data_IF_462374949767
#
_entry.id   IF_462374949767
#
_cell.length_a   1.000
_cell.length_b   1.000
_cell.length_c   1.000
_cell.angle_alpha   90.00
_cell.angle_beta   90.00
_cell.angle_gamma   90.00
#
_symmetry.space_group_name_H-M   'P 1'
#
loop_
_entity.id
_entity.type
_entity.pdbx_description
1 polymer ?
#
# COMPACT_ATOMS: atom_id res chain seq x y z
N UNK A 1 -39.41 17.91 25.02
CA UNK A 1 -38.67 17.69 24.41
C UNK A 1 -38.64 16.09 24.48
N UNK A 2 -38.74 15.89 23.10
CA UNK A 2 -38.16 14.27 22.66
C UNK A 2 -36.74 14.06 23.11
N UNK A 3 -36.18 12.91 23.73
CA UNK A 3 -34.64 12.57 24.06
C UNK A 3 -34.77 11.91 22.67
N UNK A 4 -33.08 12.18 22.24
CA UNK A 4 -32.97 11.77 20.68
C UNK A 4 -32.81 10.33 21.47
N UNK A 5 -32.57 9.53 22.44
CA UNK A 5 -32.33 7.94 22.77
C UNK A 5 -33.50 7.20 22.67
N UNK A 6 -35.03 8.47 22.52
CA UNK A 6 -36.39 7.74 22.13
C UNK A 6 -36.60 7.62 20.88
N UNK A 7 -35.68 8.18 19.95
CA UNK A 7 -35.69 8.08 18.39
C UNK A 7 -35.83 6.28 17.96
N UNK A 8 -36.09 5.98 17.04
CA UNK A 8 -36.25 4.50 16.29
C UNK A 8 -34.64 4.46 15.79
N UNK A 9 -34.60 3.54 15.91
CA UNK A 9 -32.98 3.01 15.43
C UNK A 9 -33.16 2.93 14.58
N UNK A 10 -33.78 3.06 12.77
CA UNK A 10 -33.37 3.34 11.75
C UNK A 10 -32.91 4.41 11.39
N UNK A 11 -34.03 5.85 12.40
CA UNK A 11 -33.39 7.19 12.32
C UNK A 11 -31.89 7.46 13.00
N UNK A 12 -31.90 6.53 14.14
CA UNK A 12 -30.61 6.57 14.75
C UNK A 12 -29.22 6.07 13.38
N UNK A 13 -29.58 4.89 13.14
CA UNK A 13 -28.75 4.75 11.52
C UNK A 13 -28.36 5.85 10.80
N UNK A 14 -29.35 6.48 10.93
CA UNK A 14 -29.67 7.00 9.43
C UNK A 14 -28.45 8.60 9.53
N UNK A 15 -28.89 8.86 10.96
CA UNK A 15 -28.30 10.08 11.56
C UNK A 15 -26.71 9.53 11.84
N UNK A 16 -26.74 8.46 11.89
CA UNK A 16 -24.67 8.27 12.86
C UNK A 16 -24.28 7.60 11.30
N UNK A 17 -24.48 7.03 10.25
CA UNK A 17 -24.23 6.67 9.18
C UNK A 17 -24.02 8.41 8.52
N UNK A 18 -24.49 9.43 8.44
CA UNK A 18 -23.88 10.87 8.47
C UNK A 18 -22.73 11.49 9.40
N UNK A 19 -22.48 10.95 10.00
CA UNK A 19 -21.68 11.35 11.15
C UNK A 19 -20.02 10.81 10.67
N UNK A 20 -18.70 11.49 10.66
CA UNK A 20 -17.36 11.12 10.90
C UNK A 20 -17.44 10.20 11.44
N UNK A 21 -16.27 9.03 11.33
CA UNK A 21 -16.24 7.91 12.27
C UNK A 21 -15.79 8.46 13.66
N UNK A 22 -14.91 9.72 13.68
CA UNK A 22 -14.58 10.35 14.65
C UNK A 22 -15.80 10.70 16.06
N UNK A 23 -16.48 11.39 15.69
CA UNK A 23 -17.95 11.69 15.85
C UNK A 23 -18.75 9.98 16.08
N UNK A 24 -19.23 9.16 15.33
CA UNK A 24 -19.75 8.17 15.48
C UNK A 24 -19.24 7.33 16.95
N UNK A 25 -17.71 7.53 16.92
CA UNK A 25 -16.98 6.92 18.25
C UNK A 25 -17.31 7.80 19.50
N UNK A 26 -17.50 9.29 19.65
CA UNK A 26 -18.34 9.61 20.64
C UNK A 26 -19.46 9.52 20.80
N UNK A 27 -20.16 9.38 19.83
CA UNK A 27 -21.55 8.92 20.09
C UNK A 27 -21.49 7.48 20.52
N UNK A 28 -20.92 6.58 19.96
CA UNK A 28 -20.66 5.37 20.82
C UNK A 28 -20.43 5.13 22.32
N UNK A 29 -20.13 6.35 22.99
CA UNK A 29 -19.35 6.39 24.52
C UNK A 29 -21.14 6.77 25.09
N UNK A 30 -21.79 7.51 24.40
CA UNK A 30 -22.98 8.37 25.30
C UNK A 30 -23.56 7.15 25.78
N UNK A 31 -24.32 6.51 25.04
CA UNK A 31 -24.93 4.88 25.69
C UNK A 31 -24.91 3.94 25.37
N UNK A 32 -25.20 2.10 25.54
CA UNK A 32 -25.31 1.11 25.29
C UNK A 32 -25.86 1.29 23.82
N UNK A 33 -27.10 1.43 23.68
CA UNK A 33 -27.91 1.93 22.70
C UNK A 33 -27.30 1.95 21.54
N UNK A 34 -26.38 3.66 21.70
CA UNK A 34 -25.66 3.82 20.78
C UNK A 34 -24.42 3.01 19.67
N UNK A 35 -24.17 2.69 21.25
CA UNK A 35 -22.50 1.70 21.10
C UNK A 35 -23.13 0.74 19.87
N UNK A 36 -24.04 -0.13 20.71
CA UNK A 36 -24.75 -1.48 19.66
C UNK A 36 -24.91 -0.84 18.15
N UNK A 37 -25.50 0.46 18.18
CA UNK A 37 -26.07 0.36 16.32
C UNK A 37 -25.03 0.98 15.78
N UNK A 38 -23.67 1.31 16.37
CA UNK A 38 -22.45 1.98 15.74
C UNK A 38 -21.32 1.35 15.49
N UNK A 39 -22.04 -0.21 16.74
CA UNK A 39 -20.76 -1.08 16.64
C UNK A 39 -21.33 -1.96 14.76
N UNK A 40 -22.44 -1.68 14.52
CA UNK A 40 -23.34 -2.56 13.49
C UNK A 40 -22.95 -1.89 11.90
N UNK A 41 -22.53 -0.65 12.20
CA UNK A 41 -22.34 0.14 10.86
C UNK A 41 -21.01 -0.24 10.06
N UNK A 42 -20.65 -0.28 9.03
CA UNK A 42 -20.55 -0.31 8.29
C UNK A 42 -19.15 1.27 7.56
N UNK A 43 -17.80 0.49 7.83
CA UNK A 43 -17.15 1.50 7.80
C UNK A 43 -16.66 2.08 5.97
N UNK A 44 -16.96 2.91 5.76
CA UNK A 44 -17.06 3.18 4.11
C UNK A 44 -15.99 3.49 3.84
N UNK A 45 -15.33 4.71 4.32
CA UNK A 45 -13.81 5.37 4.03
C UNK A 45 -13.33 5.98 4.90
N UNK A 46 -11.50 4.98 5.41
CA UNK A 46 -11.07 4.89 6.34
C UNK A 46 -9.72 5.09 5.68
N UNK A 47 -8.94 6.87 6.30
CA UNK A 47 -7.60 7.11 5.75
C UNK A 47 -7.29 6.61 6.86
N UNK A 48 -5.73 5.64 6.85
CA UNK A 48 -4.81 5.14 7.26
C UNK A 48 -3.53 5.79 7.26
N UNK A 49 -2.79 6.07 8.41
CA UNK A 49 -1.74 7.00 7.81
C UNK A 49 -0.33 6.37 8.60
N UNK A 50 0.56 5.60 7.29
CA UNK A 50 1.46 4.82 7.91
C UNK A 50 2.83 5.73 7.94
N UNK A 51 3.39 5.62 8.88
CA UNK A 51 4.55 6.02 9.43
C UNK A 51 4.42 7.15 10.08
N UNK A 52 2.73 7.89 10.57
CA UNK A 52 2.40 9.05 11.26
C UNK A 52 2.86 8.91 12.55
N UNK A 53 2.86 9.99 13.79
CA UNK A 53 2.91 10.00 14.66
C UNK A 53 2.00 9.59 15.78
N UNK A 54 0.70 9.35 14.90
CA UNK A 54 -0.19 9.04 15.76
C UNK A 54 -1.01 7.96 16.06
N UNK A 55 0.28 7.09 15.13
CA UNK A 55 0.62 5.45 15.27
C UNK A 55 -0.69 4.70 14.55
N UNK A 56 -1.39 5.25 13.63
CA UNK A 56 -2.70 4.53 13.55
C UNK A 56 -2.40 3.49 13.43
N UNK A 57 -1.65 2.56 12.21
CA UNK A 57 -1.47 1.15 11.94
C UNK A 57 -1.51 0.90 13.36
N UNK A 58 -0.53 0.76 14.04
CA UNK A 58 -0.26 0.39 15.05
C UNK A 58 -1.21 0.16 16.21
N UNK A 59 -2.14 1.21 16.40
CA UNK A 59 -3.33 0.79 17.39
C UNK A 59 -4.63 0.34 16.60
N UNK A 60 -5.04 0.56 15.29
CA UNK A 60 -5.65 -0.17 14.69
C UNK A 60 -5.38 -1.59 14.83
N UNK A 61 -4.08 -2.19 14.24
CA UNK A 61 -3.68 -3.70 14.81
C UNK A 61 -4.13 -4.02 15.88
N UNK A 62 -3.90 -3.24 17.12
CA UNK A 62 -4.23 -3.44 18.80
C UNK A 62 -5.51 -4.12 18.53
N UNK A 63 -6.22 -3.01 18.22
CA UNK A 63 -7.76 -3.10 18.15
C UNK A 63 -8.43 -4.33 17.73
N UNK A 64 -7.67 -4.60 16.46
CA UNK A 64 -8.11 -5.81 15.84
C UNK A 64 -7.93 -7.11 16.20
N UNK A 65 -6.87 -7.03 17.13
CA UNK A 65 -5.83 -8.22 17.65
C UNK A 65 -7.11 -8.77 18.75
N UNK A 66 -7.56 -7.60 19.60
CA UNK A 66 -8.75 -7.69 20.71
C UNK A 66 -9.80 -7.60 20.28
N UNK A 67 -10.78 -7.28 19.35
CA UNK A 67 -11.91 -7.52 18.27
C UNK A 67 -11.55 -7.84 17.37
N UNK A 68 -11.60 -9.09 16.53
CA UNK A 68 -11.22 -8.78 14.72
C UNK A 68 -12.38 -8.77 13.77
N UNK A 69 -13.53 -8.55 15.00
CA UNK A 69 -14.69 -8.61 14.04
C UNK A 69 -14.88 -7.07 13.08
N UNK A 70 -14.20 -6.20 14.07
CA UNK A 70 -14.39 -4.67 13.39
C UNK A 70 -13.57 -4.42 12.32
N UNK A 71 -12.36 -5.36 11.64
CA UNK A 71 -12.18 -6.11 10.25
C UNK A 71 -13.11 -6.07 9.19
N UNK A 72 -14.22 -6.69 10.02
CA UNK A 72 -15.42 -6.82 9.10
C UNK A 72 -16.33 -5.81 8.45
N UNK A 73 -15.72 -4.78 9.20
CA UNK A 73 -16.63 -3.46 8.93
C UNK A 73 -16.42 -2.73 7.64
N UNK A 74 -14.65 -2.67 7.34
CA UNK A 74 -14.26 -2.02 6.53
C UNK A 74 -13.99 -2.34 5.05
N UNK A 75 -15.08 -1.55 4.67
CA UNK A 75 -15.46 -1.57 2.96
C UNK A 75 -14.17 -0.88 2.27
N UNK A 76 -14.07 0.05 2.42
CA UNK A 76 -12.82 0.88 1.93
C UNK A 76 -11.54 1.34 2.72
N UNK A 77 -10.34 1.14 2.36
CA UNK A 77 -9.55 1.91 2.83
C UNK A 77 -8.22 2.67 1.99
N UNK A 78 -7.89 3.90 2.36
CA UNK A 78 -7.19 4.76 1.60
C UNK A 78 -5.52 4.90 2.48
N UNK A 79 -4.55 4.35 1.85
CA UNK A 79 -3.14 4.39 2.77
C UNK A 79 -2.73 5.44 2.24
N UNK A 80 -2.19 6.67 3.32
CA UNK A 80 -1.38 7.17 3.24
C UNK A 80 0.11 7.23 4.30
N UNK A 81 0.90 7.07 3.39
CA UNK A 81 2.35 7.09 3.80
C UNK A 81 2.85 8.27 3.92
N UNK A 82 3.54 8.20 4.97
CA UNK A 82 4.24 9.38 5.96
C UNK A 82 6.29 9.01 5.82
N UNK A 83 6.70 10.36 5.42
CA UNK A 83 8.26 9.67 5.18
C UNK A 83 8.87 9.90 6.77
N UNK A 84 9.70 8.87 6.81
CA UNK A 84 10.80 9.16 8.27
C UNK A 84 11.80 10.03 7.32
N UNK A 85 11.58 10.54 7.82
CA UNK A 85 12.61 12.06 6.80
C UNK A 85 13.90 13.01 7.64
N UNK A 86 15.11 12.90 7.45
CA UNK A 86 16.06 13.43 8.11
C UNK A 86 15.99 15.12 7.92
N UNK A 87 14.95 15.86 7.60
CA UNK A 87 14.35 17.32 7.46
C UNK A 87 13.26 17.50 7.98
N UNK A 88 12.79 16.53 8.55
CA UNK A 88 10.91 17.01 9.40
C UNK A 88 11.18 15.99 11.09
N UNK A 89 10.98 17.24 11.66
CA UNK A 89 11.82 16.93 13.03
C UNK A 89 10.02 16.72 13.88
N UNK A 90 9.12 16.41 13.28
CA UNK A 90 8.10 16.31 13.48
C UNK A 90 7.33 14.96 12.91
N UNK A 91 7.91 14.13 12.00
CA UNK A 91 7.23 13.06 11.57
C UNK A 91 7.43 11.39 12.28
N UNK A 92 8.42 10.93 12.58
CA UNK A 92 8.94 9.82 12.64
C UNK A 92 8.62 9.14 13.49
N UNK A 93 7.16 8.14 13.21
CA UNK A 93 6.37 7.22 14.17
C UNK A 93 7.64 6.91 15.37
N UNK A 94 7.81 6.94 16.56
CA UNK A 94 9.01 6.45 17.48
C UNK A 94 8.44 4.71 17.41
N UNK A 95 9.12 3.93 18.22
CA UNK A 95 9.57 2.68 18.26
C UNK A 95 7.74 2.23 19.34
N UNK A 96 7.12 1.95 19.13
CA UNK A 96 5.99 0.68 19.39
C UNK A 96 6.63 -0.44 20.43
N UNK A 97 5.86 -0.71 21.29
CA UNK A 97 6.45 -1.89 22.34
C UNK A 97 4.76 -3.04 22.04
N UNK A 98 5.02 -4.19 22.39
CA UNK A 98 4.18 -5.01 21.87
C UNK A 98 4.01 -5.71 23.54
N UNK A 99 2.78 -6.05 24.31
CA UNK A 99 2.83 -6.72 25.48
C UNK A 99 3.29 -8.26 25.10
N UNK A 100 3.75 -9.16 25.89
CA UNK A 100 3.90 -10.27 25.72
C UNK A 100 2.69 -11.49 24.88
N UNK A 101 1.69 -11.48 25.74
CA UNK A 101 0.17 -11.65 25.07
C UNK A 101 0.05 -11.19 23.72
N UNK A 102 0.51 -10.25 23.00
CA UNK A 102 0.02 -9.75 22.01
C UNK A 102 1.29 -9.94 21.02
N UNK A 103 2.32 -9.81 21.36
CA UNK A 103 3.79 -11.09 20.78
C UNK A 103 3.59 -12.60 20.44
N UNK A 104 2.62 -13.33 21.28
CA UNK A 104 2.42 -14.24 21.27
C UNK A 104 1.45 -14.52 20.27
N UNK A 105 0.66 -13.62 20.23
CA UNK A 105 -0.78 -14.16 19.37
C UNK A 105 0.13 -13.60 17.90
N UNK A 106 0.35 -12.53 17.63
CA UNK A 106 0.96 -12.10 16.48
C UNK A 106 1.64 -13.39 15.75
N UNK A 107 2.76 -13.66 16.47
CA UNK A 107 3.23 -14.61 16.23
C UNK A 107 2.73 -16.03 15.29
N UNK A 108 1.45 -16.13 16.19
CA UNK A 108 0.44 -17.47 15.86
C UNK A 108 -0.15 -16.85 14.88
N UNK A 109 -0.95 -15.74 14.81
CA UNK A 109 -1.36 -15.57 13.03
C UNK A 109 -0.85 -15.28 12.43
N UNK A 110 0.62 -15.13 12.51
CA UNK A 110 1.73 -14.91 11.23
C UNK A 110 1.63 -16.12 10.45
N UNK A 111 2.09 -17.20 11.53
CA UNK A 111 2.69 -18.69 11.19
C UNK A 111 1.13 -19.36 10.77
N UNK A 112 0.25 -18.77 11.11
CA UNK A 112 -1.21 -19.51 10.66
C UNK A 112 -1.83 -18.80 9.46
N UNK A 113 -1.39 -17.85 8.91
CA UNK A 113 -1.42 -17.24 7.58
C UNK A 113 -0.26 -17.26 6.42
N UNK A 114 1.09 -18.07 7.23
CA UNK A 114 1.48 -18.47 5.88
C UNK A 114 2.83 -16.75 5.97
N UNK A 115 2.71 -15.62 6.50
CA UNK A 115 3.21 -14.57 6.50
C UNK A 115 4.36 -14.81 7.66
N UNK A 116 4.75 -15.74 7.82
CA UNK A 116 5.94 -15.61 8.88
C UNK A 116 7.14 -14.76 8.63
N UNK A 117 7.76 -14.67 8.45
CA UNK A 117 8.50 -13.88 7.37
C UNK A 117 8.78 -12.01 7.34
N UNK A 118 7.85 -11.60 7.82
CA UNK A 118 7.37 -10.32 8.36
C UNK A 118 7.89 -10.51 10.05
N UNK A 119 7.15 -11.32 10.78
CA UNK A 119 7.41 -11.73 12.04
C UNK A 119 8.33 -10.70 12.69
N UNK A 120 9.53 -10.67 12.99
CA UNK A 120 10.96 -9.71 13.04
C UNK A 120 10.48 -8.60 13.33
N UNK A 121 9.91 -7.77 11.87
CA UNK A 121 9.90 -6.61 11.57
C UNK A 121 8.38 -5.91 12.61
N UNK A 122 7.73 -7.01 12.62
CA UNK A 122 6.41 -6.72 13.39
C UNK A 122 7.03 -6.65 14.71
N UNK A 123 7.73 -7.34 15.30
CA UNK A 123 8.10 -7.06 16.60
C UNK A 123 9.10 -6.30 16.94
N UNK A 124 10.24 -5.48 16.32
CA UNK A 124 10.91 -4.76 16.21
C UNK A 124 10.46 -3.70 16.46
N UNK A 125 8.77 -3.52 15.93
CA UNK A 125 8.27 -2.17 16.10
C UNK A 125 8.40 -1.22 15.67
N UNK A 126 9.11 -1.14 14.25
CA UNK A 126 9.70 0.57 13.72
C UNK A 126 8.65 0.31 12.67
N UNK A 127 8.46 -0.18 11.92
CA UNK A 127 7.94 0.08 10.34
C UNK A 127 6.27 -0.33 10.14
N UNK A 128 5.93 0.62 10.09
CA UNK A 128 4.12 0.41 10.09
C UNK A 128 3.74 -0.47 9.16
N UNK A 129 4.36 -0.51 7.98
CA UNK A 129 4.91 -1.07 6.66
C UNK A 129 4.42 -2.72 6.58
N UNK A 130 5.05 -3.04 8.05
CA UNK A 130 5.11 -4.37 8.36
C UNK A 130 3.69 -4.95 9.21
N UNK A 131 2.84 -4.00 9.52
CA UNK A 131 2.15 -4.52 9.93
C UNK A 131 0.76 -4.42 8.90
N UNK A 132 0.72 -3.81 7.71
CA UNK A 132 0.00 -4.31 6.50
C UNK A 132 -0.42 -5.49 6.15
N UNK A 133 0.41 -6.73 6.56
CA UNK A 133 -0.35 -7.50 6.29
C UNK A 133 -1.48 -8.03 6.73
N UNK A 134 -1.15 -7.87 8.10
CA UNK A 134 -2.20 -8.28 9.48
C UNK A 134 -3.27 -7.08 9.41
N UNK A 135 -2.94 -6.24 9.22
CA UNK A 135 -4.55 -5.60 8.52
C UNK A 135 -5.07 -5.73 7.68
N UNK A 136 -4.90 -6.33 6.77
CA UNK A 136 -5.38 -6.67 5.43
C UNK A 136 -5.65 -8.05 5.49
N UNK A 137 -5.47 -9.16 6.36
CA UNK A 137 -5.95 -10.72 6.69
C UNK A 137 -6.96 -10.48 7.97
N UNK A 138 -6.76 -9.15 8.50
CA UNK A 138 -8.39 -8.81 9.44
C UNK A 138 -9.22 -7.96 8.59
N UNK A 139 -9.25 -7.62 7.18
CA UNK A 139 -10.43 -6.43 6.95
C UNK A 139 -10.84 -7.28 5.65
N UNK A 140 -11.13 -8.47 5.90
CA UNK A 140 -11.94 -9.47 5.18
C UNK A 140 -13.01 -8.87 4.03
N UNK A 141 -13.94 -8.02 4.45
CA UNK A 141 -15.09 -7.07 3.54
C UNK A 141 -14.38 -6.49 2.84
N UNK A 142 -13.26 -5.93 3.27
CA UNK A 142 -12.97 -4.83 1.60
C UNK A 142 -13.22 -4.75 0.54
N UNK A 143 -13.63 -3.94 -0.04
CA UNK A 143 -13.55 -4.03 -1.81
C UNK A 143 -13.09 -2.89 -2.30
N UNK A 144 -12.91 -1.70 -1.04
CA UNK A 144 -11.79 -0.71 -2.04
C UNK A 144 -10.60 -0.69 -1.46
N UNK A 145 -9.63 -0.78 -2.14
CA UNK A 145 -8.26 -0.18 -1.82
C UNK A 145 -7.75 0.55 -2.52
N UNK A 146 -6.83 1.96 -1.92
CA UNK A 146 -6.23 2.56 -2.54
C UNK A 146 -4.91 2.70 -1.32
N UNK A 147 -3.70 2.32 -2.05
CA UNK A 147 -2.29 2.35 -1.77
C UNK A 147 -1.71 3.58 -1.66
N UNK A 148 -2.32 4.49 -2.35
CA UNK A 148 -1.69 6.33 -2.41
C UNK A 148 -0.34 5.77 -3.43
N UNK A 149 0.20 7.00 -2.65
CA UNK A 149 1.67 6.98 -3.57
C UNK A 149 2.65 6.75 -2.24
N UNK A 150 3.45 5.67 -2.34
CA UNK A 150 4.13 5.16 -1.31
C UNK A 150 5.48 5.64 -1.79
N UNK A 151 6.24 5.63 -0.35
CA UNK A 151 7.86 6.17 -0.68
C UNK A 151 8.97 4.69 -0.39
N UNK A 152 9.56 5.01 -1.23
CA UNK A 152 10.58 3.51 -1.28
C UNK A 152 11.18 3.64 -0.03
N UNK A 153 10.91 2.65 0.24
CA UNK A 153 12.33 2.07 1.82
C UNK A 153 11.09 2.85 3.00
N UNK A 154 12.05 1.72 3.70
CA UNK A 154 12.33 2.56 5.40
C UNK A 154 12.44 3.85 5.65
N UNK A 155 13.26 4.62 4.37
CA UNK A 155 13.91 5.75 4.31
C UNK A 155 14.28 5.96 3.08
N UNK A 156 13.72 7.25 2.36
CA UNK A 156 14.15 8.23 1.85
C UNK A 156 16.07 8.27 1.38
N UNK A 157 16.26 7.34 0.28
CA UNK A 157 17.59 7.28 0.41
C UNK A 157 17.73 8.33 -0.82
N UNK A 158 18.50 9.41 -0.71
CA UNK A 158 19.40 10.33 -2.00
C UNK A 158 20.23 9.56 -2.17
N UNK A 159 20.14 9.65 -3.85
CA UNK A 159 20.96 8.66 -4.26
C UNK A 159 22.51 9.20 -4.40
N UNK A 160 22.94 10.91 -4.54
CA UNK A 160 23.79 11.65 -4.24
C UNK A 160 24.23 11.32 -2.85
N UNK A 161 24.07 10.18 -2.16
CA UNK A 161 24.64 10.39 -0.89
C UNK A 161 24.52 8.62 -0.65
N UNK A 162 25.77 7.98 -0.77
CA UNK A 162 26.61 6.69 0.33
C UNK A 162 25.83 6.47 1.33
N UNK A 163 24.43 6.94 1.89
CA UNK A 163 24.54 7.20 2.69
C UNK A 163 23.33 5.54 3.53
N UNK A 164 23.15 4.82 2.80
CA UNK A 164 21.79 4.04 3.00
C UNK A 164 21.97 3.37 5.38
N UNK A 165 23.09 3.16 5.18
CA UNK A 165 23.35 2.55 6.53
C UNK A 165 23.07 3.71 7.31
N UNK A 166 23.86 5.13 7.28
CA UNK A 166 23.59 6.36 8.32
C UNK A 166 22.18 6.19 8.71
N UNK A 167 21.39 6.58 7.47
CA UNK A 167 20.20 6.98 7.91
C UNK A 167 19.44 6.33 8.41
N UNK A 168 19.20 4.56 8.11
CA UNK A 168 18.51 3.57 8.84
C UNK A 168 19.31 3.93 10.05
N UNK A 169 20.50 3.76 10.32
CA UNK A 169 20.38 4.11 11.80
C UNK A 169 20.18 5.26 12.79
N UNK A 170 19.96 6.49 11.92
CA UNK A 170 19.63 8.12 12.40
C UNK A 170 17.77 7.62 12.76
N UNK A 171 17.42 6.92 11.84
CA UNK A 171 15.92 6.49 11.88
C UNK A 171 15.52 5.67 12.98
N UNK A 172 16.36 4.82 13.36
CA UNK A 172 16.22 4.04 14.26
C UNK A 172 16.62 4.51 15.90
N UNK A 173 17.46 5.82 15.72
CA UNK A 173 17.90 6.24 16.84
C UNK A 173 16.50 7.09 17.15
N UNK A 174 16.14 7.88 16.14
CA UNK A 174 14.80 9.24 16.22
C UNK A 174 13.94 8.32 16.55
N UNK A 175 13.35 7.14 16.43
CA UNK A 175 12.49 6.31 16.89
C UNK A 175 13.01 5.50 18.18
N UNK A 176 13.59 5.13 18.32
CA UNK A 176 13.71 4.97 19.62
C UNK A 176 14.14 5.82 21.12
N UNK A 177 15.14 6.64 20.49
CA UNK A 177 15.64 7.06 21.93
C UNK A 177 14.67 8.96 21.56
N UNK A 178 13.55 9.36 20.78
CA UNK A 178 13.14 10.27 20.80
C UNK A 178 14.20 11.55 20.80
N UNK A 179 15.12 11.15 20.05
CA UNK A 179 16.35 12.25 19.99
C UNK A 179 16.54 12.75 18.50
N UNK A 180 16.75 13.60 17.80
CA UNK A 180 17.52 14.10 16.50
C UNK A 180 19.08 13.55 17.06
N UNK A 181 19.89 12.72 16.47
CA UNK A 181 21.36 12.68 15.65
C UNK A 181 21.65 13.57 15.11
N UNK A 182 22.41 14.20 15.42
CA UNK A 182 23.27 14.81 14.40
C UNK A 182 24.23 14.54 13.88
N UNK A 183 25.34 14.72 12.87
CA UNK A 183 25.97 13.89 11.93
C UNK A 183 27.21 13.76 12.10
N UNK A 184 27.85 14.80 13.70
CA UNK A 184 29.10 14.88 14.10
C UNK A 184 28.56 13.97 15.37
N UNK A 185 27.47 13.61 15.80
CA UNK A 185 27.23 12.22 16.84
C UNK A 185 27.48 11.11 15.89
N UNK A 186 27.44 11.04 15.17
CA UNK A 186 27.20 9.58 14.02
C UNK A 186 28.96 9.14 13.95
N UNK A 187 30.19 9.96 13.75
CA UNK A 187 31.37 9.66 13.72
C UNK A 187 31.91 9.02 15.12
N UNK A 188 31.17 9.90 16.15
CA UNK A 188 31.51 9.35 17.51
C UNK A 188 30.74 7.70 17.78
N UNK A 189 29.35 7.93 17.64
CA UNK A 189 28.92 6.39 17.55
C UNK A 189 29.88 4.88 16.83
N UNK A 190 29.79 5.39 15.61
CA UNK A 190 30.13 4.34 15.08
C UNK A 190 31.42 3.31 15.25
N UNK A 191 32.08 4.38 16.26
CA UNK A 191 33.10 3.69 16.90
C UNK A 191 33.29 3.40 17.96
N UNK A 192 32.18 3.37 18.83
CA UNK A 192 31.56 3.19 20.15
C UNK A 192 30.44 2.63 20.58
N UNK A 193 29.63 2.42 19.66
CA UNK A 193 27.75 2.46 20.25
C UNK A 193 26.92 0.89 20.23
N UNK A 194 27.11 1.17 18.65
CA UNK A 194 27.31 -0.39 17.47
C UNK A 194 28.07 -1.47 17.35
N UNK A 195 28.36 -2.30 18.51
CA UNK A 195 28.80 -3.32 17.73
C UNK A 195 28.08 -4.06 16.14
N UNK A 196 29.43 -4.65 15.62
CA UNK A 196 29.09 -4.71 14.26
C UNK A 196 28.01 -5.97 13.84
N UNK A 197 27.74 -6.54 15.10
CA UNK A 197 26.21 -7.51 15.17
C UNK A 197 25.11 -7.24 15.08
N UNK A 198 24.45 -6.23 15.76
CA UNK A 198 23.59 -5.61 16.12
C UNK A 198 23.32 -4.52 14.22
N UNK A 199 24.21 -3.99 14.33
CA UNK A 199 24.23 -3.62 12.54
C UNK A 199 23.80 -4.62 11.87
N UNK A 200 24.57 -5.80 11.51
CA UNK A 200 24.41 -6.32 10.75
C UNK A 200 23.12 -7.39 10.98
N UNK A 201 22.55 -7.66 11.82
CA UNK A 201 21.65 -7.63 12.39
C UNK A 201 20.35 -7.12 11.91
N UNK A 202 20.46 -5.56 11.80
CA UNK A 202 19.26 -4.20 10.97
C UNK A 202 19.74 -4.34 9.85
N UNK A 203 20.84 -4.27 9.42
CA UNK A 203 21.36 -4.08 7.65
C UNK A 203 20.79 -5.28 7.38
N UNK A 204 20.85 -7.10 7.51
CA UNK A 204 19.98 -7.95 7.39
C UNK A 204 18.41 -7.98 7.02
N UNK A 205 17.97 -7.21 8.69
CA UNK A 205 16.23 -7.27 8.40
C UNK A 205 15.96 -5.97 7.76
N UNK A 206 16.52 -5.02 7.54
CA UNK A 206 16.13 -3.59 6.77
C UNK A 206 16.87 -3.61 5.74
N UNK A 207 18.14 -4.01 4.85
CA UNK A 207 18.71 -3.83 3.91
C UNK A 207 18.67 -4.74 2.95
N UNK A 208 18.39 -6.25 3.16
CA UNK A 208 18.78 -7.17 2.57
C UNK A 208 17.79 -7.81 2.32
N UNK A 209 16.30 -7.85 3.24
CA UNK A 209 15.05 -8.65 2.74
C UNK A 209 13.85 -7.72 1.94
N UNK A 210 14.28 -7.21 0.22
CA UNK A 210 13.27 -6.81 0.07
C UNK A 210 12.03 -8.15 -0.48
N UNK A 211 12.42 -9.44 -0.30
CA UNK A 211 11.85 -10.69 -0.33
C UNK A 211 10.55 -10.56 0.92
N UNK A 212 10.77 -10.09 1.60
CA UNK A 212 9.60 -10.10 2.90
C UNK A 212 8.38 -9.67 2.41
N UNK A 213 8.33 -8.90 1.42
CA UNK A 213 7.04 -7.70 1.73
C UNK A 213 6.31 -8.60 0.24
N UNK A 214 7.20 -9.07 -0.55
CA UNK A 214 6.60 -9.63 -1.88
C UNK A 214 5.67 -10.91 -1.43
N UNK A 215 6.74 -11.70 -0.91
CA UNK A 215 6.33 -13.16 -0.04
C UNK A 215 5.34 -13.18 0.63
N UNK A 216 5.50 -11.99 1.99
CA UNK A 216 3.97 -12.18 2.74
C UNK A 216 2.89 -11.63 2.05
N UNK A 217 2.73 -10.23 1.33
CA UNK A 217 1.68 -9.83 0.70
C UNK A 217 1.27 -10.66 -0.26
N UNK A 218 1.77 -11.76 -1.38
CA UNK A 218 1.75 -12.63 -2.14
C UNK A 218 0.61 -13.29 -1.60
N UNK A 219 0.77 -13.82 -0.25
CA UNK A 219 0.06 -14.36 0.67
C UNK A 219 -1.61 -13.85 0.69
N UNK A 220 -1.17 -12.73 1.26
CA UNK A 220 -2.33 -12.00 1.65
C UNK A 220 -3.48 -11.50 0.65
N UNK A 221 -3.26 -11.46 -0.37
CA UNK A 221 -4.00 -11.52 -1.62
C UNK A 221 -5.17 -11.99 -1.64
N UNK A 222 -4.96 -13.36 -1.75
CA UNK A 222 -5.38 -14.44 -1.42
C UNK A 222 -6.64 -14.18 -0.23
N UNK A 223 -6.95 -13.31 0.31
CA UNK A 223 -7.93 -13.22 1.52
C UNK A 223 -8.41 -11.99 0.57
N UNK A 224 -8.22 -10.93 -0.15
CA UNK A 224 -9.03 -9.93 -1.02
C UNK A 224 -9.57 -10.49 -1.49
N UNK A 225 -10.36 -11.71 -1.63
CA UNK A 225 -11.26 -11.97 -2.63
C UNK A 225 -12.82 -11.26 -3.15
N UNK A 226 -12.76 -9.80 -2.06
CA UNK A 226 -13.76 -9.19 -2.58
C UNK A 226 -13.71 -8.00 -3.13
N UNK A 227 -12.24 -7.38 -3.16
CA UNK A 227 -11.69 -6.39 -3.61
C UNK A 227 -12.74 -6.16 -5.33
N UNK A 228 -13.22 -4.93 -5.07
CA UNK A 228 -13.59 -4.40 -6.77
C UNK A 228 -13.22 -3.37 -6.88
N UNK A 229 -12.87 -2.94 -6.53
CA UNK A 229 -11.13 -1.32 -6.85
C UNK A 229 -10.32 -1.34 -5.69
N UNK A 230 -9.19 -1.48 -7.29
CA UNK A 230 -7.70 -0.91 -6.31
C UNK A 230 -7.28 0.10 -7.13
N UNK A 231 -6.65 0.95 -6.10
CA UNK A 231 -5.91 2.24 -6.69
C UNK A 231 -4.33 1.93 -6.27
N UNK A 232 -3.09 2.04 -6.76
CA UNK A 232 -1.88 2.19 -6.86
C UNK A 232 -0.90 3.06 -7.62
N UNK A 233 -0.64 4.18 -6.80
CA UNK A 233 0.20 5.79 -7.20
C UNK A 233 1.64 5.40 -7.46
N UNK A 234 2.55 4.17 -7.26
CA UNK A 234 4.05 3.92 -7.63
C UNK A 234 4.51 4.34 -6.33
N UNK A 235 5.82 4.03 -6.29
CA UNK A 235 7.28 4.49 -5.61
C UNK A 235 7.21 6.08 -5.64
N UNK A 236 7.40 7.08 -5.20
CA UNK A 236 8.53 8.46 -5.01
C UNK A 236 9.58 8.03 -5.14
N UNK A 237 10.35 7.05 -6.18
CA UNK A 237 11.85 7.01 -5.82
C UNK A 237 12.61 8.50 -6.58
N UNK A 238 13.39 9.08 -5.87
CA UNK A 238 14.37 10.12 -7.04
C UNK A 238 15.76 9.24 -7.30
N UNK A 239 15.25 7.88 -7.18
CA UNK A 239 16.45 7.22 -7.85
C UNK A 239 16.28 6.52 -9.01
N UNK A 240 17.58 6.71 -10.09
CA UNK A 240 17.27 6.19 -11.50
C UNK A 240 17.77 4.84 -11.83
N UNK A 241 18.21 4.07 -10.57
CA UNK A 241 18.33 2.58 -10.84
C UNK A 241 17.89 1.70 -9.73
N UNK A 242 16.86 1.86 -8.69
CA UNK A 242 16.63 0.92 -8.04
C UNK A 242 15.59 -0.01 -8.10
N UNK A 243 15.96 -1.26 -7.83
CA UNK A 243 15.49 -2.49 -7.74
C UNK A 243 14.10 -2.99 -7.46
N UNK A 244 13.79 -2.25 -6.50
CA UNK A 244 12.64 -2.16 -5.67
C UNK A 244 11.25 -2.32 -5.70
N UNK A 245 11.38 -1.95 -6.70
CA UNK A 245 9.92 -1.85 -7.71
C UNK A 245 9.77 -3.43 -7.94
N UNK A 246 10.14 -3.85 -8.18
CA UNK A 246 10.24 -6.04 -8.35
C UNK A 246 8.98 -6.28 -6.99
N UNK A 247 8.73 -6.18 -6.22
CA UNK A 247 8.09 -6.17 -4.76
C UNK A 247 6.52 -5.79 -4.85
N UNK A 248 6.82 -4.56 -5.12
CA UNK A 248 5.47 -4.09 -5.43
C UNK A 248 4.89 -4.34 -6.97
N UNK A 249 5.12 -4.63 -7.86
CA UNK A 249 5.35 -4.85 -8.70
C UNK A 249 4.55 -6.43 -8.71
N UNK A 250 5.31 -7.48 -8.17
CA UNK A 250 4.69 -8.76 -7.74
C UNK A 250 3.44 -8.84 -7.19
N UNK A 251 3.34 -8.17 -5.92
CA UNK A 251 1.91 -7.84 -5.41
C UNK A 251 0.61 -7.12 -5.92
N UNK A 252 1.14 -6.16 -7.24
CA UNK A 252 0.24 -6.14 -8.04
C UNK A 252 -0.34 -7.03 -8.95
N UNK A 253 1.03 -7.48 -9.50
CA UNK A 253 0.16 -8.62 -10.69
C UNK A 253 -0.89 -10.13 -10.03
N UNK A 254 -0.18 -10.50 -9.00
CA UNK A 254 -1.52 -10.83 -7.90
C UNK A 254 -2.47 -10.13 -7.94
N UNK A 255 -2.54 -9.41 -7.63
CA UNK A 255 -3.88 -8.03 -7.23
C UNK A 255 -4.50 -8.72 -8.24
N UNK A 256 -4.00 -8.14 -9.70
CA UNK A 256 -5.02 -8.51 -10.99
C UNK A 256 -5.77 -9.49 -11.40
N UNK A 257 -5.08 -10.08 -10.73
CA UNK A 257 -6.11 -12.22 -10.93
C UNK A 257 -7.08 -12.19 -10.03
N UNK A 258 -7.51 -11.26 -8.69
CA UNK A 258 -8.62 -10.98 -8.31
C UNK A 258 -9.87 -11.06 -8.72
N UNK A 259 -10.45 -12.47 -8.37
CA UNK A 259 -11.61 -12.54 -9.03
C UNK A 259 -12.89 -11.74 -9.14
N UNK A 260 -12.98 -10.84 -8.12
CA UNK A 260 -14.11 -9.55 -8.45
C UNK A 260 -13.43 -8.13 -8.78
N UNK A 261 -11.88 -8.47 -9.19
CA UNK A 261 -11.60 -6.59 -9.33
C UNK A 261 -11.73 -5.88 -10.58
N UNK A 262 -12.92 -5.37 -10.39
CA UNK A 262 -13.72 -4.32 -11.58
C UNK A 262 -12.58 -3.19 -12.43
N UNK A 263 -12.37 -2.71 -11.37
CA UNK A 263 -11.71 -1.44 -11.12
C UNK A 263 -10.33 -0.99 -11.10
N UNK A 264 -9.76 -0.64 -11.81
CA UNK A 264 -7.96 -0.69 -11.57
C UNK A 264 -7.00 0.79 -11.81
N UNK A 265 -6.42 1.37 -11.04
CA UNK A 265 -5.64 2.41 -11.49
C UNK A 265 -4.26 2.47 -10.79
N UNK A 266 -3.79 2.12 -12.07
CA UNK A 266 -2.16 2.43 -11.89
C UNK A 266 -1.83 3.86 -11.95
N UNK A 267 -0.74 4.08 -11.50
CA UNK A 267 0.24 5.11 -11.99
C UNK A 267 1.66 5.14 -11.30
N UNK A 268 3.05 5.65 -11.86
CA UNK A 268 4.34 6.09 -11.87
C UNK A 268 5.08 4.77 -11.44
N UNK A 269 4.28 3.88 -12.29
CA UNK A 269 5.48 2.39 -12.65
C UNK A 269 6.49 2.58 -13.32
N UNK A 270 7.54 1.90 -13.17
CA UNK A 270 8.48 2.46 -13.71
C UNK A 270 8.64 0.95 -15.41
N UNK A 271 8.14 -0.18 -15.21
CA UNK A 271 7.72 -1.20 -15.66
C UNK A 271 7.47 -2.48 -15.12
N UNK A 272 7.03 -3.49 -16.00
CA UNK A 272 6.38 -4.93 -15.58
C UNK A 272 6.51 -5.51 -16.71
N UNK A 273 7.18 -6.05 -17.50
CA UNK A 273 7.67 -6.62 -18.13
C UNK A 273 8.01 -8.47 -17.93
N UNK A 274 7.24 -9.23 -18.91
CA UNK A 274 7.82 -10.72 -19.21
C UNK A 274 9.29 -10.99 -19.32
N UNK A 275 9.80 -10.33 -19.75
CA UNK A 275 12.10 -10.61 -19.49
C UNK A 275 11.97 -11.17 -18.24
N UNK A 276 11.59 -10.20 -16.88
CA UNK A 276 11.90 -10.46 -15.99
C UNK A 276 10.51 -11.30 -15.00
N UNK A 277 9.62 -12.28 -15.77
CA UNK A 277 9.05 -13.39 -14.63
C UNK A 277 7.59 -13.12 -14.41
N UNK A 278 7.05 -11.86 -14.86
CA UNK A 278 5.72 -11.41 -14.53
C UNK A 278 4.33 -12.28 -14.72
N UNK A 279 4.53 -13.03 -15.85
CA UNK A 279 3.30 -13.90 -16.16
C UNK A 279 3.43 -15.69 -16.37
N UNK A 280 4.49 -15.53 -15.74
CA UNK A 280 4.92 -17.17 -15.99
C UNK A 280 4.27 -18.03 -14.92
N UNK A 281 3.85 -17.71 -13.88
CA UNK A 281 3.15 -18.55 -13.24
C UNK A 281 1.74 -17.86 -13.42
N UNK A 282 1.33 -17.37 -14.01
CA UNK A 282 -0.32 -17.14 -14.37
C UNK A 282 -1.12 -18.08 -15.43
N UNK A 283 -1.88 -19.22 -15.00
CA UNK A 283 -2.43 -20.04 -16.10
C UNK A 283 -2.59 -19.08 -17.76
N UNK A 284 -2.13 -19.77 -18.48
CA UNK A 284 -2.73 -19.32 -19.79
C UNK A 284 -4.27 -19.13 -20.12
N UNK A 285 -5.63 -19.46 -18.99
CA UNK A 285 -6.77 -19.66 -19.22
C UNK A 285 -7.20 -18.40 -18.03
N UNK A 286 -6.57 -17.68 -17.19
CA UNK A 286 -6.91 -16.82 -16.11
C UNK A 286 -7.26 -15.53 -16.95
N UNK A 287 -8.90 -15.31 -16.76
CA UNK A 287 -9.45 -14.23 -17.24
C UNK A 287 -9.42 -13.41 -16.32
N UNK A 288 -8.64 -12.18 -16.13
CA UNK A 288 -9.52 -10.93 -15.29
C UNK A 288 -10.44 -10.70 -15.03
N UNK A 289 -10.98 -10.15 -14.17
CA UNK A 289 -12.91 -9.85 -14.40
C UNK A 289 -12.53 -8.25 -14.30
N UNK A 290 -11.60 -6.89 -15.11
CA UNK A 290 -11.33 -5.82 -14.77
C UNK A 290 -11.87 -4.93 -15.86
N UNK A 291 -13.16 -4.18 -16.06
CA UNK A 291 -13.79 -3.64 -16.69
C UNK A 291 -13.10 -2.38 -16.92
N UNK A 292 -13.06 -1.46 -15.81
CA UNK A 292 -11.89 -0.64 -16.12
C UNK A 292 -10.62 -0.18 -15.59
N UNK A 293 -10.00 0.48 -16.40
CA UNK A 293 -8.41 0.05 -16.55
C UNK A 293 -7.89 1.83 -16.62
N UNK A 294 -6.95 2.54 -15.37
CA UNK A 294 -6.38 3.47 -15.98
C UNK A 294 -4.81 3.41 -15.66
N UNK A 295 -4.37 3.83 -16.68
CA UNK A 295 -2.71 3.53 -16.14
C UNK A 295 -1.73 5.01 -16.60
N UNK A 296 -1.32 5.46 -15.46
CA UNK A 296 -0.93 7.14 -15.49
C UNK A 296 0.18 7.58 -14.93
N UNK A 297 0.54 8.25 -16.05
CA UNK A 297 2.58 8.22 -16.01
C UNK A 297 3.15 6.83 -15.55
N UNK A 298 2.91 5.84 -16.00
CA UNK A 298 3.62 4.37 -15.68
C UNK A 298 4.94 4.41 -17.35
N UNK A 299 5.75 4.27 -16.93
CA UNK A 299 6.99 3.89 -18.00
C UNK A 299 7.51 2.43 -18.47
N UNK A 300 6.37 2.25 -18.91
CA UNK A 300 5.65 1.22 -19.41
C UNK A 300 6.64 0.80 -20.94
N UNK A 301 7.10 0.07 -21.09
CA UNK A 301 8.19 -0.82 -22.87
C UNK A 301 6.52 -1.23 -23.30
N UNK A 302 6.78 -1.31 -24.94
CA UNK A 302 5.51 -1.83 -25.33
C UNK A 302 5.11 -3.18 -24.84
N UNK A 303 5.97 -4.17 -24.53
CA UNK A 303 5.64 -5.67 -24.08
C UNK A 303 5.02 -5.14 -22.69
N UNK A 304 4.84 -4.25 -21.96
CA UNK A 304 4.15 -3.94 -20.67
C UNK A 304 3.27 -3.65 -21.08
N UNK A 305 2.33 -3.09 -22.20
CA UNK A 305 0.82 -2.74 -22.66
C UNK A 305 0.13 -3.64 -23.57
N UNK A 306 1.57 -4.41 -24.15
CA UNK A 306 0.48 -5.95 -24.20
C UNK A 306 0.31 -6.73 -23.53
N UNK A 307 0.89 -6.93 -22.20
CA UNK A 307 0.75 -8.08 -21.58
C UNK A 307 -0.08 -7.54 -20.65
N UNK A 308 -0.75 -6.64 -20.58
CA UNK A 308 -1.65 -5.83 -19.72
C UNK A 308 -3.37 -5.68 -20.61
N UNK A 309 -3.04 -5.71 -22.08
CA UNK A 309 -4.35 -5.93 -23.39
C UNK A 309 -4.83 -7.39 -23.39
N UNK A 310 -3.79 -8.16 -23.29
CA UNK A 310 -4.04 -9.65 -23.21
C UNK A 310 -4.43 -9.93 -21.73
N UNK A 311 -4.00 -9.41 -20.67
CA UNK A 311 -4.95 -10.04 -19.72
C UNK A 311 -6.26 -9.36 -19.10
N UNK A 312 -6.65 -8.34 -19.59
CA UNK A 312 -7.57 -7.45 -19.73
C UNK A 312 -9.02 -7.97 -20.49
N UNK A 313 -8.89 -8.94 -21.15
CA UNK A 313 -10.29 -9.45 -22.14
C UNK A 313 -11.88 -8.81 -22.33
N UNK A 314 -11.63 -8.42 -20.85
CA UNK A 314 -13.44 -7.59 -20.79
C UNK A 314 -13.52 -6.59 -20.37
N UNK A 315 -12.04 -5.71 -20.75
CA UNK A 315 -12.77 -3.79 -20.46
C UNK A 315 -14.13 -3.71 -21.31
N UNK A 316 -14.53 -2.44 -20.55
CA UNK A 316 -15.26 -1.40 -21.26
C UNK A 316 -14.66 -0.33 -20.69
N UNK A 317 -13.64 0.11 -20.46
CA UNK A 317 -13.09 1.85 -20.58
C UNK A 317 -11.55 1.70 -20.32
N UNK A 318 -11.25 1.97 -21.16
CA UNK A 318 -9.62 2.32 -20.92
C UNK A 318 -9.09 3.62 -20.79
N UNK A 319 -8.17 3.68 -20.03
CA UNK A 319 -7.78 5.52 -20.24
C UNK A 319 -6.08 5.17 -20.05
N UNK A 320 -5.30 5.83 -20.58
CA UNK A 320 -3.93 5.75 -20.79
C UNK A 320 -2.74 7.69 -20.78
N UNK A 321 -2.13 7.81 -19.76
CA UNK A 321 -1.50 8.80 -20.11
C UNK A 321 -0.10 8.42 -19.75
N UNK A 322 0.75 8.30 -21.41
CA UNK A 322 1.91 7.72 -21.53
C UNK A 322 3.24 8.94 -21.02
N UNK A 323 3.92 8.36 -20.13
CA UNK A 323 5.29 9.57 -19.76
C UNK A 323 6.00 9.47 -21.10
N UNK A 324 6.17 10.18 -21.20
CA UNK A 324 7.05 10.67 -22.64
C UNK A 324 8.96 11.06 -22.02
N UNK A 325 8.58 11.29 -20.79
CA UNK A 325 9.77 12.60 -20.33
C UNK A 325 11.29 11.89 -19.96
N UNK A 326 11.68 10.46 -20.30
CA UNK A 326 12.14 9.49 -19.98
C UNK A 326 12.42 7.78 -21.29
N UNK A 327 11.76 8.02 -21.88
CA UNK A 327 11.33 7.53 -23.19
C UNK A 327 13.16 7.27 -23.71
N UNK A 328 13.80 6.24 -23.50
CA UNK A 328 14.99 5.55 -23.72
C UNK A 328 14.45 5.26 -25.59
N UNK A 329 14.37 6.76 -26.02
CA UNK A 329 14.38 6.19 -27.50
C UNK A 329 13.41 5.07 -27.99
N UNK A 330 12.76 4.29 -27.20
CA UNK A 330 11.63 3.56 -27.64
C UNK A 330 10.06 4.49 -27.61
N UNK A 331 9.45 4.87 -28.93
CA UNK A 331 8.71 5.49 -28.59
C UNK A 331 7.64 5.03 -29.40
N UNK A 332 6.59 4.45 -27.81
CA UNK A 332 5.55 4.01 -28.41
C UNK A 332 4.21 5.11 -28.48
N UNK A 333 4.01 4.87 -29.48
CA UNK A 333 2.58 6.13 -30.21
C UNK A 333 1.44 5.71 -29.70
N UNK A 334 0.30 6.75 -29.30
CA UNK A 334 -1.13 6.41 -28.80
C UNK A 334 -1.67 5.29 -29.30
N UNK A 335 -1.43 5.46 -30.80
CA UNK A 335 -1.95 4.53 -31.47
C UNK A 335 -1.52 3.00 -31.65
N UNK A 336 -1.18 3.20 -31.01
CA UNK A 336 -0.02 1.70 -30.99
C UNK A 336 -0.62 1.05 -29.99
N UNK A 337 -0.68 1.94 -28.32
CA UNK A 337 -1.30 1.20 -27.47
C UNK A 337 -2.61 1.01 -27.11
N UNK A 338 -3.86 2.19 -28.25
CA UNK A 338 -4.43 1.93 -28.39
C UNK A 338 -5.40 0.70 -29.03
N UNK A 339 -4.49 0.55 -30.10
CA UNK A 339 -4.87 -0.93 -30.98
C UNK A 339 -4.38 -2.25 -30.18
N UNK A 340 -3.68 -2.12 -29.02
CA UNK A 340 -3.61 -3.94 -28.77
C UNK A 340 -4.71 -3.71 -27.63
N UNK A 341 -5.21 -2.68 -26.70
CA UNK A 341 -6.60 -2.80 -26.23
C UNK A 341 -7.33 -3.15 -26.99
N UNK A 342 -8.01 -2.47 -27.68
CA UNK A 342 -9.16 -2.94 -28.99
C UNK A 342 -9.16 -4.18 -28.86
N UNK A 343 -8.13 -5.16 -29.84
CA UNK A 343 -8.11 -5.92 -30.55
C UNK A 343 -7.99 -7.11 -29.53
N UNK A 344 -7.54 -6.52 -28.12
CA UNK A 344 -7.82 -7.95 -27.07
C UNK A 344 -8.77 -7.95 -26.16
N UNK A 345 -9.80 -7.16 -26.72
CA UNK A 345 -10.93 -6.42 -25.84
C UNK A 345 -12.39 -6.04 -27.05
N UNK A 346 -12.08 -6.68 -28.31
CA UNK A 346 -12.69 -6.54 -29.05
C UNK A 346 -14.83 -6.57 -28.51
N UNK A 347 -14.83 -7.56 -27.54
CA UNK A 347 -16.61 -7.78 -27.55
C UNK A 347 -16.79 -6.87 -26.33
N UNK A 348 -16.40 -5.87 -26.06
CA UNK A 348 -16.55 -5.51 -24.40
C UNK A 348 -16.05 -3.57 -24.59
N UNK A 349 -15.03 -3.24 -25.29
CA UNK A 349 -14.14 -1.82 -25.65
C UNK A 349 -14.26 -1.27 -26.34
N UNK A 350 -15.16 -0.25 -26.61
CA UNK A 350 -15.27 0.70 -27.95
C UNK A 350 -14.41 1.44 -28.10
N UNK A 351 -13.81 2.11 -29.38
CA UNK A 351 -12.93 3.50 -29.54
C UNK A 351 -13.37 4.44 -28.76
N UNK A 352 -14.73 4.86 -28.37
CA UNK A 352 -14.68 5.72 -28.05
C UNK A 352 -14.67 6.10 -26.40
N UNK A 353 -14.61 4.90 -25.97
CA UNK A 353 -14.42 4.42 -24.50
C UNK A 353 -12.31 4.27 -23.73
N UNK A 354 -11.99 4.61 -25.12
CA UNK A 354 -10.47 4.56 -25.24
C UNK A 354 -9.85 6.00 -25.36
N UNK A 355 -9.05 5.86 -23.56
CA UNK A 355 -8.55 7.54 -23.75
C UNK A 355 -6.90 7.34 -23.82
N UNK A 356 -6.28 7.70 -24.62
CA UNK A 356 -4.85 7.14 -24.80
C UNK A 356 -4.13 8.48 -25.29
N UNK A 357 -3.06 9.12 -24.01
CA UNK A 357 -2.49 10.46 -24.22
C UNK A 357 -1.18 10.79 -23.81
N UNK A 358 -0.67 11.47 -24.26
CA UNK A 358 0.96 11.72 -23.91
C UNK A 358 1.18 13.02 -23.37
N UNK A 359 1.86 12.67 -21.73
CA UNK A 359 2.27 13.76 -20.94
C UNK A 359 3.70 14.72 -21.51
N UNK A 360 3.69 15.00 -22.00
CA UNK A 360 4.88 15.57 -22.34
C UNK A 360 5.56 17.08 -21.28
N UNK A 361 5.88 16.99 -20.36
CA UNK A 361 6.26 17.59 -19.07
C UNK A 361 7.71 18.13 -19.81
N UNK A 362 8.44 17.75 -20.44
CA UNK A 362 9.44 18.20 -21.33
C UNK A 362 9.71 19.68 -21.79
N UNK A 363 8.21 20.19 -22.00
CA UNK A 363 7.80 21.24 -23.04
C UNK A 363 7.54 22.49 -21.82
N UNK A 364 7.60 22.60 -21.05
CA UNK A 364 7.62 23.48 -19.78
C UNK A 364 8.75 24.45 -18.81
N UNK A 365 9.81 23.53 -19.63
CA UNK A 365 11.12 23.67 -19.03
C UNK A 365 11.92 24.52 -20.52
N UNK A 366 11.54 25.77 -20.71
CA UNK A 366 12.67 26.08 -21.35
C UNK A 366 12.69 27.54 -21.43
#
# INVERSE_FOLDING_TARGET
MASITSLQTELLLQVFDDLSISDQARCAQACKRFYHIISDLKITDYDIKFDYPSFSVWRLVRCLLINPQIGERFQKLTLKFYLRGRRVPETPTLKWNWTNEEEIEIKKLCDAWNIGSTWNLIQEGISSRALLPLLLRHTTCLRNIDFGEMYDGFVYTDPSLDFNEVEALRIWNGSIAGGHMSFADYSFMKSHFFNQQDFERLSLNFVTKTSWFSETMGQTVLSLSNITEFTYWGCKTNDRWNTHDSDAREFVSRLLLLPRLEVVKIGKIRTISRRHGFYKDIPDDTRCSIKHLELIGCWFLEPDFEDFAELTHCLESFKCVIDLSESMGYEISERRVTDFFLSNNKGTLTRDRVSVTTDDRSRGRS
#
